data_IF_379123728234
#
_entry.id   IF_379123728234
#
_cell.length_a   1.000
_cell.length_b   1.000
_cell.length_c   1.000
_cell.angle_alpha   90.00
_cell.angle_beta   90.00
_cell.angle_gamma   90.00
#
_symmetry.space_group_name_H-M   'P 1'
#
loop_
_entity.id
_entity.type
_entity.pdbx_description
1 polymer ?
#
# COMPACT_ATOMS: atom_id res chain seq x y z
N UNK A 1 -8.21 10.49 -9.92
CA UNK A 1 -8.02 9.64 -7.90
C UNK A 1 -8.83 8.71 -7.90
N UNK A 2 -8.47 7.49 -7.83
CA UNK A 2 -9.17 6.33 -7.53
C UNK A 2 -8.67 5.66 -5.42
N UNK A 3 -9.65 5.17 -5.11
CA UNK A 3 -9.76 5.12 -3.67
C UNK A 3 -9.42 3.56 -3.75
N UNK A 4 -9.02 2.62 -2.79
CA UNK A 4 -9.05 1.10 -2.59
C UNK A 4 -8.86 0.95 -1.20
N UNK A 5 -9.43 -0.20 -0.93
CA UNK A 5 -9.85 -0.70 0.59
C UNK A 5 -9.25 -2.12 0.94
N UNK A 6 -8.52 -2.36 2.30
CA UNK A 6 -8.76 -3.64 2.15
C UNK A 6 -8.28 -4.09 3.47
N UNK A 7 -7.99 -5.27 4.57
CA UNK A 7 -7.42 -5.66 5.41
C UNK A 7 -6.35 -5.76 5.02
N UNK A 8 -5.04 -5.64 5.75
CA UNK A 8 -3.76 -5.87 5.82
C UNK A 8 -2.86 -5.97 7.13
N UNK A 9 -2.63 -7.28 7.32
CA UNK A 9 -1.29 -7.66 8.30
C UNK A 9 0.17 -6.77 7.71
N UNK A 10 0.50 -5.91 8.08
CA UNK A 10 1.89 -5.48 7.55
C UNK A 10 3.38 -6.15 8.49
N UNK A 11 4.08 -6.49 7.59
CA UNK A 11 5.26 -6.85 8.52
C UNK A 11 5.86 -5.85 9.49
N UNK A 12 6.09 -6.18 10.61
CA UNK A 12 6.29 -5.57 12.20
C UNK A 12 5.46 -5.03 12.81
N UNK A 13 3.90 -5.41 12.40
CA UNK A 13 2.90 -4.76 13.59
C UNK A 13 2.09 -5.92 14.16
N UNK A 14 1.71 -5.51 15.05
CA UNK A 14 1.10 -6.82 16.11
C UNK A 14 -0.57 -7.08 15.90
N UNK A 15 -1.17 -6.18 14.98
CA UNK A 15 -2.81 -6.41 14.75
C UNK A 15 -2.64 -6.07 13.46
N UNK A 16 -3.79 -6.39 12.88
CA UNK A 16 -4.43 -6.32 11.43
C UNK A 16 -4.60 -4.62 11.27
N UNK A 17 -4.81 -4.28 10.01
CA UNK A 17 -5.58 -3.00 9.99
C UNK A 17 -5.44 -2.64 8.59
N UNK A 18 -6.94 -1.42 8.48
CA UNK A 18 -7.75 -1.00 6.99
C UNK A 18 -6.59 -0.28 6.59
N UNK A 19 -6.11 -0.87 5.25
CA UNK A 19 -5.49 0.33 4.12
C UNK A 19 -6.31 0.80 3.13
N UNK A 20 -6.22 1.79 3.27
CA UNK A 20 -6.78 2.92 2.10
C UNK A 20 -5.42 3.31 0.95
N UNK A 21 -5.59 2.59 0.21
CA UNK A 21 -4.93 3.26 -0.99
C UNK A 21 -5.62 4.17 -1.92
N UNK A 22 -5.00 5.13 -2.14
CA UNK A 22 -5.48 6.47 -3.45
C UNK A 22 -4.41 6.44 -4.32
N UNK A 23 -4.82 6.29 -5.50
CA UNK A 23 -3.70 6.51 -6.48
C UNK A 23 -4.27 7.00 -7.67
N UNK A 24 -3.26 7.85 -8.29
CA UNK A 24 -3.67 8.43 -9.44
C UNK A 24 -2.75 8.04 -10.30
N UNK A 25 -3.15 7.33 -11.45
CA UNK A 25 -2.47 6.24 -12.30
C UNK A 25 -1.71 7.11 -13.30
N UNK A 26 -2.15 8.41 -13.92
CA UNK A 26 -1.62 9.09 -14.92
C UNK A 26 -0.69 10.54 -14.21
N UNK A 27 -1.30 10.86 -13.11
CA UNK A 27 -0.48 12.30 -12.29
C UNK A 27 0.97 11.03 -11.84
N UNK A 28 0.51 9.63 -11.64
CA UNK A 28 2.04 8.69 -10.52
C UNK A 28 2.09 9.25 -9.51
N UNK A 29 0.63 9.44 -8.68
CA UNK A 29 0.85 9.74 -7.31
C UNK A 29 0.00 8.98 -6.53
N UNK A 30 0.35 8.59 -5.19
CA UNK A 30 -0.10 7.70 -4.10
C UNK A 30 -0.11 8.45 -2.87
N UNK A 31 -1.40 8.18 -2.11
CA UNK A 31 -1.45 7.72 -0.30
C UNK A 31 -1.99 6.58 -0.01
N UNK A 32 -1.32 6.20 0.83
CA UNK A 32 -1.11 5.34 1.85
C UNK A 32 -1.72 5.63 2.82
N UNK A 33 -2.96 5.64 3.83
CA UNK A 33 -3.63 5.19 5.14
C UNK A 33 -3.68 4.09 5.85
N UNK A 34 -3.76 4.06 6.80
CA UNK A 34 -4.32 2.98 7.71
C UNK A 34 -5.12 3.64 9.09
N UNK A 35 -6.14 2.63 9.48
CA UNK A 35 -6.93 2.79 10.59
C UNK A 35 -6.32 2.54 11.88
N UNK A 36 -5.48 1.99 11.49
CA UNK A 36 -4.52 1.58 13.57
C UNK A 36 -3.21 1.92 12.97
N UNK A 37 -2.67 2.87 12.58
CA UNK A 37 -1.27 2.82 12.43
C UNK A 37 -0.09 2.54 13.95
N UNK A 38 0.73 2.49 13.82
CA UNK A 38 1.72 2.17 14.76
C UNK A 38 2.81 3.43 14.43
N UNK A 39 3.27 4.11 15.85
CA UNK A 39 4.08 5.30 15.77
C UNK A 39 3.48 6.43 15.22
N UNK A 40 2.24 6.72 15.49
CA UNK A 40 1.75 8.20 15.22
C UNK A 40 1.12 8.75 13.83
N UNK A 41 1.77 8.46 12.38
CA UNK A 41 1.51 8.71 11.31
C UNK A 41 0.06 7.23 11.45
N UNK A 42 -0.60 8.48 10.39
CA UNK A 42 -2.11 7.74 9.67
C UNK A 42 -1.69 7.34 8.35
N UNK A 43 -0.71 8.35 7.58
CA UNK A 43 -0.86 8.26 6.06
C UNK A 43 0.73 8.59 5.44
N UNK A 44 1.13 7.99 4.57
CA UNK A 44 2.41 8.06 3.99
C UNK A 44 1.89 7.98 2.31
N UNK A 45 2.97 9.41 1.92
CA UNK A 45 2.70 9.11 0.64
C UNK A 45 3.85 8.05 -0.49
N UNK A 46 3.36 8.13 -1.52
CA UNK A 46 4.09 6.85 -2.26
C UNK A 46 5.31 7.77 -2.86
N UNK A 47 6.58 7.42 -2.86
CA UNK A 47 7.72 7.53 -3.41
C UNK A 47 8.33 6.67 -4.43
N UNK A 48 8.59 7.46 -5.37
CA UNK A 48 8.91 6.44 -6.84
C UNK A 48 8.20 5.87 -7.31
N UNK A 49 7.01 6.39 -7.53
CA UNK A 49 5.84 6.26 -8.22
C UNK A 49 6.02 6.05 -9.74
N UNK A 50 5.80 4.85 -10.24
CA UNK A 50 5.99 4.36 -11.35
C UNK A 50 4.29 3.69 -11.55
N UNK A 51 3.95 3.79 -13.36
CA UNK A 51 3.08 3.35 -13.34
C UNK A 51 2.95 2.78 -14.69
N UNK A 52 2.16 1.88 -14.98
CA UNK A 52 2.07 0.88 -16.54
C UNK A 52 0.86 1.20 -16.83
N UNK A 53 0.14 2.22 -17.49
CA UNK A 53 -0.91 2.53 -18.02
C UNK A 53 -1.75 3.24 -16.25
N UNK A 54 -3.17 2.11 -16.62
CA UNK A 54 -4.14 2.04 -15.34
C UNK A 54 -3.98 0.98 -14.78
N UNK A 55 -2.74 0.21 -15.29
CA UNK A 55 -3.51 -1.50 -14.95
C UNK A 55 -2.05 -1.20 -13.64
N UNK A 56 -1.02 -1.36 -13.50
CA UNK A 56 -0.30 -1.82 -12.80
C UNK A 56 0.69 -0.06 -12.08
N UNK A 57 0.85 -0.47 -10.26
CA UNK A 57 2.05 0.64 -9.97
C UNK A 57 2.93 -0.39 -9.19
N UNK A 58 3.94 0.71 -9.29
CA UNK A 58 4.87 0.24 -8.11
C UNK A 58 5.41 1.46 -7.52
N UNK A 59 5.70 1.39 -6.40
CA UNK A 59 6.07 2.58 -5.59
C UNK A 59 6.46 1.88 -3.76
N UNK A 60 6.96 3.36 -3.37
CA UNK A 60 7.65 2.62 -2.14
C UNK A 60 6.99 3.89 -1.06
N UNK A 61 6.85 2.91 0.44
CA UNK A 61 6.45 4.21 1.11
C UNK A 61 7.99 3.76 2.36
N UNK A 62 7.80 5.25 3.29
CA UNK A 62 9.27 4.71 4.43
C UNK A 62 8.48 5.39 5.28
N UNK A 63 8.71 4.45 6.70
CA UNK A 63 8.09 5.10 7.94
C UNK A 63 6.48 4.06 8.11
N UNK A 64 6.23 3.25 7.23
CA UNK A 64 5.24 2.66 7.89
C UNK A 64 5.80 1.18 7.45
N UNK A 65 5.36 0.60 8.83
CA UNK A 65 5.63 0.73 10.17
C UNK A 65 6.39 1.82 10.20
N UNK A 66 6.59 2.49 11.75
CA UNK A 66 7.73 3.20 11.63
C UNK A 66 9.26 2.17 11.89
N UNK A 67 9.96 3.06 11.52
CA UNK A 67 11.37 2.39 10.97
C UNK A 67 11.62 1.56 9.62
N UNK A 68 10.81 1.64 8.89
CA UNK A 68 10.42 0.29 7.85
C UNK A 68 10.40 1.31 6.48
N UNK A 69 11.06 1.15 5.20
CA UNK A 69 10.56 1.46 4.16
C UNK A 69 9.59 -0.63 3.28
N UNK A 70 8.42 0.19 2.43
CA UNK A 70 7.86 -0.69 2.13
C UNK A 70 7.84 -0.50 0.74
N UNK A 71 8.26 -1.66 0.06
CA UNK A 71 7.84 -1.62 -1.75
C UNK A 71 6.76 -1.93 -1.83
N UNK A 72 6.00 -1.14 -2.71
CA UNK A 72 4.34 -1.89 -3.09
C UNK A 72 4.72 -2.13 -4.40
N UNK A 73 3.74 -3.00 -5.24
CA UNK A 73 3.64 -3.55 -6.21
C UNK A 73 2.30 -4.18 -6.51
N UNK A 74 1.16 -3.14 -6.99
CA UNK A 74 -0.03 -3.39 -7.43
C UNK A 74 -0.70 -3.54 -8.61
N UNK A 75 -1.56 -4.34 -9.18
CA UNK A 75 -1.87 -4.27 -10.54
C UNK A 75 -3.39 -4.74 -10.32
N UNK A 76 -4.30 -4.05 -11.08
CA UNK A 76 -6.02 -4.41 -11.45
C UNK A 76 -5.87 -5.74 -11.92
N UNK A 77 -6.79 -6.21 -10.87
CA UNK A 77 -7.76 -7.65 -10.98
C UNK A 77 -8.88 -7.41 -12.01
N UNK A 78 -9.46 -8.40 -12.72
CA UNK A 78 -10.38 -7.88 -13.49
C UNK A 78 -11.88 -7.42 -13.02
N UNK A 79 -12.03 -7.27 -11.45
CA UNK A 79 -13.44 -6.44 -10.84
C UNK A 79 -12.88 -5.07 -10.79
N UNK A 80 -11.97 -4.65 -11.81
CA UNK A 80 -11.65 -3.28 -10.87
C UNK A 80 -10.75 -2.83 -9.79
N UNK A 81 -10.95 -4.21 -8.97
CA UNK A 81 -10.11 -4.51 -7.75
C UNK A 81 -8.55 -4.15 -8.06
N UNK A 82 -7.97 -4.03 -6.80
CA UNK A 82 -6.55 -4.37 -7.02
C UNK A 82 -5.78 -5.56 -6.53
N UNK A 83 -4.93 -6.12 -6.69
CA UNK A 83 -4.03 -7.12 -5.82
C UNK A 83 -2.85 -6.63 -5.91
N UNK A 84 -1.62 -7.31 -4.80
CA UNK A 84 -0.46 -6.96 -4.69
C UNK A 84 0.45 -7.60 -3.89
N UNK A 85 1.52 -6.56 -3.84
CA UNK A 85 2.87 -7.94 -2.73
C UNK A 85 3.00 -6.34 -2.04
N UNK A 86 3.43 -6.16 -1.05
CA UNK A 86 3.92 -5.51 0.08
C UNK A 86 5.23 -6.18 0.25
N UNK A 87 6.60 -5.67 -0.21
CA UNK A 87 7.71 -6.10 0.87
C UNK A 87 8.60 -5.09 1.74
N UNK A 88 8.65 -5.50 3.13
CA UNK A 88 9.61 -4.86 3.56
C UNK A 88 10.72 -4.74 4.06
N UNK A 89 11.71 -3.93 4.29
CA UNK A 89 12.97 -4.01 4.59
C UNK A 89 13.49 -5.55 5.28
N UNK A 90 15.15 -5.93 5.50
CA UNK A 90 15.12 -7.07 5.65
C UNK A 90 14.81 -6.93 7.08
N UNK A 91 14.43 -7.75 8.08
CA UNK A 91 14.51 -7.78 9.46
C UNK A 91 16.21 -7.92 10.44
N UNK A 92 16.10 -7.84 11.42
CA UNK A 92 17.05 -8.20 12.41
C UNK A 92 18.11 -9.11 11.86
N UNK A 93 17.07 -10.21 11.36
CA UNK A 93 17.79 -11.72 10.80
C UNK A 93 18.72 -11.25 9.37
N UNK A 94 17.82 -10.60 8.50
CA UNK A 94 18.74 -10.13 7.30
C UNK A 94 17.47 -10.77 6.61
N UNK A 95 15.97 -11.51 6.81
CA UNK A 95 15.30 -12.12 6.39
C UNK A 95 14.04 -11.20 5.85
N UNK A 96 13.67 -11.11 4.43
CA UNK A 96 12.72 -10.55 3.70
C UNK A 96 11.11 -10.94 3.78
N UNK A 97 10.82 -9.59 4.27
CA UNK A 97 9.30 -9.79 4.90
C UNK A 97 8.29 -9.81 3.87
N UNK A 98 7.46 -10.37 3.07
CA UNK A 98 6.26 -9.91 2.47
C UNK A 98 4.77 -10.31 2.79
N UNK A 99 3.85 -9.59 2.42
CA UNK A 99 2.83 -9.16 2.60
C UNK A 99 1.41 -9.60 1.29
N UNK A 100 0.84 -10.16 0.88
CA UNK A 100 0.34 -9.99 -0.36
C UNK A 100 -0.92 -8.96 0.36
N UNK A 101 -1.50 -7.98 -0.62
CA UNK A 101 -2.77 -8.08 -0.53
C UNK A 101 -4.05 -7.77 -1.80
N UNK A 102 -5.35 -7.93 -1.30
CA UNK A 102 -6.30 -7.39 -2.41
C UNK A 102 -6.87 -6.39 -1.73
N UNK A 103 -7.09 -5.16 -2.35
CA UNK A 103 -7.68 -3.62 -2.15
C UNK A 103 -8.96 -3.86 -3.51
N UNK A 104 -10.46 -3.14 -2.40
CA UNK A 104 -11.18 -3.87 -3.11
C UNK A 104 -11.68 -2.39 -3.16
N UNK A 105 -11.78 -1.84 -4.49
CA UNK A 105 -12.96 -0.13 -4.87
C UNK A 105 -13.48 0.46 -4.32
N UNK A 106 -13.45 1.54 -3.78
CA UNK A 106 -14.45 2.19 -3.12
C UNK A 106 -15.13 3.36 -3.77
N UNK A 107 -15.85 3.76 -4.21
CA UNK A 107 -16.69 4.62 -4.95
C UNK A 107 -16.94 5.59 -3.63
N UNK A 108 -16.39 6.74 -3.58
CA UNK A 108 -16.63 8.42 -2.45
C UNK A 108 -17.94 8.32 -3.34
N UNK A 109 -19.54 8.49 -2.11
CA UNK A 109 -20.41 8.86 -3.03
C UNK A 109 -20.44 9.93 -2.81
N UNK A 110 -21.07 10.84 -3.84
CA UNK A 110 -21.02 12.34 -4.05
C UNK A 110 -21.79 13.16 -3.04
#
# INVERSE_FOLDING_TARGET
>A
MESFQGEVHLPGTNHSSTVVLEIDWLGKQVNVSMSEPEGGFSEWPGLMVQTIGVEEAVFRTRGIPPRFTHWWHVARSGSDDIWGLIVATPDIHGDWQTCPIFLKRITKEA
#
